data_IF_626679248322
#
_entry.id   IF_626679248322
#
_cell.length_a   1.000
_cell.length_b   1.000
_cell.length_c   1.000
_cell.angle_alpha   90.00
_cell.angle_beta   90.00
_cell.angle_gamma   90.00
#
_symmetry.space_group_name_H-M   'P 1'
#
loop_
_entity.id
_entity.type
_entity.pdbx_description
1 polymer ?
#
# COMPACT_ATOMS: atom_id res chain seq x y z
N UNK A 1 -0.08 -15.93 1.73
CA UNK A 1 -0.64 -15.77 0.42
C UNK A 1 0.08 -17.10 -0.49
N UNK A 2 1.45 -17.65 -0.02
CA UNK A 2 1.64 -18.68 -0.68
C UNK A 2 1.53 -20.08 -0.65
N UNK A 3 1.04 -20.20 0.71
CA UNK A 3 0.31 -21.67 0.86
C UNK A 3 -1.23 -21.59 0.40
N UNK A 4 -1.95 -20.14 0.40
CA UNK A 4 -3.54 -20.45 0.03
C UNK A 4 -3.44 -20.30 -1.65
N UNK A 5 -2.91 -19.68 -2.02
CA UNK A 5 -2.76 -19.79 -3.37
C UNK A 5 -2.49 -20.86 -4.36
N UNK A 6 -1.69 -22.58 -3.45
CA UNK A 6 -1.64 -23.40 -3.49
C UNK A 6 -3.19 -24.18 -4.14
N UNK A 7 -3.83 -23.46 -3.76
CA UNK A 7 -5.36 -23.80 -3.75
C UNK A 7 -6.80 -22.69 -4.19
N UNK A 8 -5.80 -21.52 -4.84
CA UNK A 8 -6.66 -20.93 -5.56
C UNK A 8 -7.04 -19.62 -5.01
N UNK A 9 -6.42 -19.63 -3.84
CA UNK A 9 -6.94 -18.92 -2.55
C UNK A 9 -6.27 -17.52 -2.08
N UNK A 10 -6.63 -16.75 -1.91
CA UNK A 10 -5.62 -15.54 -0.75
C UNK A 10 -6.57 -14.83 0.26
N UNK A 11 -5.79 -14.27 1.15
CA UNK A 11 -6.73 -13.21 2.25
C UNK A 11 -5.64 -12.15 1.77
N UNK A 12 -6.13 -10.84 2.28
CA UNK A 12 -5.45 -9.67 2.42
C UNK A 12 -3.92 -9.43 3.13
N UNK A 13 -3.14 -9.82 2.60
CA UNK A 13 -1.65 -9.72 3.42
C UNK A 13 -1.20 -8.75 2.66
N UNK A 14 0.10 -8.72 3.22
CA UNK A 14 1.30 -7.29 3.13
C UNK A 14 1.60 -6.82 1.54
N UNK A 15 1.57 -5.75 1.26
CA UNK A 15 1.67 -5.50 -0.08
C UNK A 15 3.50 -5.62 -0.36
N UNK A 16 3.86 -6.15 0.52
CA UNK A 16 5.93 -6.38 0.27
C UNK A 16 5.73 -8.25 1.20
N UNK A 17 6.43 -9.05 0.51
CA UNK A 17 5.88 -10.19 0.58
C UNK A 17 7.04 -10.83 2.78
N UNK A 18 7.82 -9.70 2.96
CA UNK A 18 8.41 -10.05 3.77
C UNK A 18 7.89 -9.65 5.12
N UNK A 19 6.73 -8.58 5.46
CA UNK A 19 5.57 -8.06 6.34
C UNK A 19 5.03 -9.11 7.11
N UNK A 20 5.29 -9.44 8.25
CA UNK A 20 5.11 -10.03 9.14
C UNK A 20 3.13 -9.86 9.19
N UNK A 21 2.56 -11.39 8.71
CA UNK A 21 1.05 -10.93 9.11
C UNK A 21 0.37 -10.70 10.63
N UNK A 22 0.96 -11.16 11.27
CA UNK A 22 0.48 -10.86 12.90
C UNK A 22 0.63 -9.39 13.20
N UNK A 23 1.37 -8.75 13.00
CA UNK A 23 1.64 -7.25 13.44
C UNK A 23 0.87 -6.11 12.53
N UNK A 24 0.87 -6.83 11.15
CA UNK A 24 -0.07 -6.09 9.76
C UNK A 24 -1.43 -6.49 10.28
N UNK A 25 -1.86 -7.80 10.59
CA UNK A 25 -3.96 -7.38 11.03
C UNK A 25 -4.27 -6.95 12.09
N UNK A 26 -3.49 -7.11 13.33
CA UNK A 26 -3.38 -6.12 14.41
C UNK A 26 -3.38 -4.40 14.38
N UNK A 27 -2.45 -4.19 13.51
CA UNK A 27 -2.92 -2.61 12.83
C UNK A 27 -3.85 -2.56 11.55
N UNK A 28 -4.78 -3.37 11.29
CA UNK A 28 -5.76 -3.37 10.07
C UNK A 28 -5.26 -3.96 8.91
N UNK A 29 -3.94 -3.60 8.36
CA UNK A 29 -3.37 -4.15 7.13
C UNK A 29 -3.79 -3.74 5.97
N UNK A 30 -2.73 -3.12 4.89
CA UNK A 30 -2.70 -2.85 3.37
C UNK A 30 -2.79 -3.83 2.96
N UNK A 31 -3.27 -4.25 1.77
CA UNK A 31 -3.53 -5.27 0.83
C UNK A 31 -2.96 -4.58 -1.14
N UNK A 32 -2.68 -5.38 -1.69
CA UNK A 32 -2.93 -5.17 -3.13
C UNK A 32 -4.63 -5.41 -3.34
N UNK A 33 -5.06 -5.60 -2.51
CA UNK A 33 -6.68 -6.03 -2.99
C UNK A 33 -7.69 -5.01 -1.86
N UNK A 34 -7.52 -4.68 -0.86
CA UNK A 34 -7.79 -3.61 -0.22
C UNK A 34 -9.46 -2.78 -0.62
N UNK A 35 -8.88 -2.50 -1.84
CA UNK A 35 -10.84 -2.15 -2.17
C UNK A 35 -11.25 -3.09 -2.08
N UNK A 36 -11.32 -4.00 -2.96
CA UNK A 36 -12.48 -5.78 -3.16
C UNK A 36 -12.55 -6.20 -2.08
N UNK A 37 -11.45 -6.60 -1.09
CA UNK A 37 -11.76 -7.69 0.31
C UNK A 37 -11.90 -6.50 1.58
N UNK A 38 -11.22 -5.72 1.65
CA UNK A 38 -11.18 -4.12 2.81
C UNK A 38 -9.72 -5.06 3.36
N UNK A 39 -9.00 -4.87 4.08
CA UNK A 39 -7.87 -4.39 5.37
C UNK A 39 -7.92 -6.23 5.90
N UNK A 40 -6.54 -6.68 6.29
CA UNK A 40 -6.45 -7.80 6.65
C UNK A 40 -7.12 -8.09 7.90
N UNK A 41 -7.08 -7.39 8.61
CA UNK A 41 -8.66 -7.57 10.11
C UNK A 41 -9.86 -7.65 9.38
N UNK A 42 -10.11 -7.05 8.31
CA UNK A 42 -11.83 -7.09 7.71
C UNK A 42 -12.18 -8.32 7.92
N UNK A 43 -11.06 -9.32 7.07
CA UNK A 43 -10.78 -10.73 7.07
C UNK A 43 -10.83 -12.00 8.20
N UNK A 44 -10.78 -11.18 8.95
CA UNK A 44 -10.54 -12.28 10.43
C UNK A 44 -11.27 -12.98 11.35
N UNK A 45 -11.42 -14.16 11.14
CA UNK A 45 -12.83 -14.47 11.63
C UNK A 45 -12.58 -14.85 13.51
N UNK A 46 -11.44 -15.54 13.65
CA UNK A 46 -10.94 -15.67 15.09
C UNK A 46 -9.74 -15.14 15.47
N UNK A 47 -9.46 -15.29 16.64
CA UNK A 47 -7.64 -15.58 17.36
C UNK A 47 -7.68 -15.72 18.66
N UNK A 48 -7.01 -16.66 18.64
CA UNK A 48 -6.44 -17.07 20.37
C UNK A 48 -5.50 -15.94 20.89
N UNK A 49 -5.45 -15.67 21.86
CA UNK A 49 -4.51 -14.61 22.65
C UNK A 49 -4.64 -14.69 23.97
N UNK A 50 -3.26 -15.24 24.61
CA UNK A 50 -2.45 -14.92 25.86
C UNK A 50 -2.54 -13.48 26.58
N UNK A 51 -3.40 -12.89 27.78
CA UNK A 51 -3.51 -12.11 28.00
C UNK A 51 -2.30 -11.51 29.41
N UNK A 52 -2.07 -10.47 29.42
CA UNK A 52 -1.19 -10.13 30.66
C UNK A 52 -1.71 -11.03 31.42
N UNK A 53 -2.83 -11.44 32.23
CA UNK A 53 -2.64 -12.25 33.21
C UNK A 53 -2.38 -13.40 33.30
N UNK A 54 -2.52 -13.64 32.15
CA UNK A 54 -1.55 -15.49 31.28
C UNK A 54 -2.66 -16.06 31.31
N UNK A 55 -4.36 -15.59 30.86
CA UNK A 55 -5.60 -16.39 30.18
C UNK A 55 -5.38 -16.31 29.13
N UNK A 56 -5.60 -17.69 28.37
CA UNK A 56 -6.20 -18.12 27.19
C UNK A 56 -7.58 -17.76 26.68
N UNK A 57 -7.69 -17.20 25.52
CA UNK A 57 -9.04 -16.34 24.97
C UNK A 57 -9.00 -16.94 23.69
N UNK A 58 -10.14 -17.12 23.20
CA UNK A 58 -10.31 -17.24 21.79
C UNK A 58 -11.31 -16.12 21.49
N UNK A 59 -10.82 -15.07 20.71
CA UNK A 59 -12.00 -13.42 20.43
C UNK A 59 -12.50 -13.76 19.03
N UNK A 60 -13.83 -13.66 18.76
CA UNK A 60 -14.49 -13.32 17.54
C UNK A 60 -15.92 -12.54 17.78
N UNK A 61 -16.38 -12.82 16.64
CA UNK A 61 -17.59 -11.86 16.79
C UNK A 61 -18.67 -12.26 17.51
N UNK A 62 -18.47 -13.69 18.00
CA UNK A 62 -19.35 -14.57 18.80
C UNK A 62 -19.06 -14.66 20.40
N UNK A 63 -17.81 -14.52 20.35
CA UNK A 63 -17.32 -14.65 21.94
C UNK A 63 -16.07 -13.44 21.70
N UNK A 64 -15.91 -13.07 23.34
CA UNK A 64 -15.27 -12.04 23.71
C UNK A 64 -15.01 -10.63 21.99
N UNK A 65 -16.26 -10.29 21.82
CA UNK A 65 -16.66 -9.44 20.70
C UNK A 65 -15.57 -8.19 20.84
N UNK A 66 -15.37 -7.55 21.90
CA UNK A 66 -14.90 -6.30 23.07
C UNK A 66 -13.11 -6.29 22.52
N UNK A 67 -12.72 -7.93 22.78
CA UNK A 67 -11.29 -7.74 22.38
C UNK A 67 -11.30 -7.80 20.92
N UNK A 68 -12.48 -8.90 20.42
CA UNK A 68 -12.10 -9.07 19.29
C UNK A 68 -12.01 -7.86 18.36
N UNK A 69 -12.93 -6.71 18.59
CA UNK A 69 -13.12 -5.48 18.00
C UNK A 69 -12.10 -4.75 18.12
N UNK A 70 -11.05 -4.64 19.29
CA UNK A 70 -9.51 -4.03 19.42
C UNK A 70 -8.69 -4.63 18.53
N UNK A 71 -8.73 -5.91 18.49
CA UNK A 71 -7.56 -6.41 17.82
C UNK A 71 -7.55 -6.23 16.52
N UNK A 72 -8.50 -5.81 15.80
CA UNK A 72 -8.89 -5.37 14.74
C UNK A 72 -8.72 -3.99 14.22
N UNK A 73 -7.23 -3.70 14.46
CA UNK A 73 -6.49 -2.44 14.41
C UNK A 73 -6.23 -1.28 15.13
N UNK A 74 -6.32 -1.76 16.78
CA UNK A 74 -6.20 -1.52 18.29
C UNK A 74 -4.76 -1.50 18.40
N UNK A 75 -3.99 -2.69 17.57
CA UNK A 75 -2.33 -3.21 17.42
C UNK A 75 -2.03 -4.39 18.41
N UNK A 76 -1.15 -4.64 19.31
CA UNK A 76 -0.60 -5.91 19.75
C UNK A 76 -0.70 -4.95 21.63
N UNK A 77 -1.97 -4.08 21.94
CA UNK A 77 -1.82 -3.55 23.42
C UNK A 77 -2.70 -4.92 24.39
N UNK A 78 -3.35 -5.81 23.92
CA UNK A 78 -4.15 -6.54 24.47
C UNK A 78 -3.69 -8.03 24.74
N UNK A 79 -2.46 -8.76 24.51
CA UNK A 79 -2.30 -9.30 24.64
C UNK A 79 -0.87 -10.45 23.70
N UNK A 80 -0.76 -11.41 23.72
CA UNK A 80 0.36 -12.06 22.47
C UNK A 80 -1.20 -12.90 21.63
N UNK A 81 -0.97 -12.83 20.45
CA UNK A 81 -1.77 -13.60 19.56
C UNK A 81 -0.80 -14.99 19.23
N UNK A 82 -1.43 -16.18 19.30
CA UNK A 82 -1.03 -17.28 19.30
C UNK A 82 -1.36 -17.98 18.04
N UNK A 83 -2.64 -17.42 17.22
CA UNK A 83 -3.41 -18.00 16.23
C UNK A 83 -4.11 -17.19 15.57
N UNK A 84 -4.48 -16.86 14.10
CA UNK A 84 -5.38 -15.98 13.37
C UNK A 84 -6.34 -17.34 12.44
N UNK A 85 -7.60 -16.80 12.32
CA UNK A 85 -8.74 -17.25 11.27
C UNK A 85 -9.03 -16.96 10.69
N UNK A 86 -8.58 -17.01 9.27
CA UNK A 86 -8.94 -15.89 8.18
C UNK A 86 -9.94 -16.11 7.10
N UNK A 87 -10.80 -15.51 6.78
CA UNK A 87 -11.73 -15.52 5.34
C UNK A 87 -10.73 -15.72 4.45
N UNK A 88 -10.74 -16.66 3.43
CA UNK A 88 -9.82 -16.85 2.30
C UNK A 88 -10.80 -16.34 0.90
N UNK A 89 -10.65 -15.72 0.16
CA UNK A 89 -11.28 -15.30 -1.39
C UNK A 89 -10.67 -16.31 -2.47
N UNK A 90 -11.46 -16.21 -3.49
CA UNK A 90 -10.80 -16.95 -4.65
C UNK A 90 -10.24 -15.50 -5.25
N UNK A 91 -8.69 -15.98 -5.77
CA UNK A 91 -8.12 -14.99 -7.04
C UNK A 91 -6.95 -15.96 -7.19
N UNK A 92 -6.49 -15.65 -8.33
CA UNK A 92 -5.64 -16.07 -9.12
C UNK A 92 -5.94 -17.26 -9.79
N UNK A 93 -4.63 -18.13 -10.42
CA UNK A 93 -3.54 -18.48 -10.18
C UNK A 93 -2.90 -16.93 -10.74
N UNK A 94 -3.38 -16.24 -12.14
CA UNK A 94 -2.77 -15.22 -12.60
C UNK A 94 -3.65 -13.95 -12.00
N UNK A 95 -3.03 -12.79 -11.92
CA UNK A 95 -3.74 -11.52 -11.79
C UNK A 95 -2.88 -10.38 -12.73
N UNK A 96 -3.72 -9.76 -13.41
CA UNK A 96 -2.87 -8.40 -14.13
C UNK A 96 -2.55 -7.60 -12.91
N UNK A 97 -1.38 -7.09 -13.20
CA UNK A 97 0.01 -6.51 -12.86
C UNK A 97 -0.35 -5.08 -13.31
N UNK A 98 -0.24 -3.90 -13.04
CA UNK A 98 -0.08 -3.20 -13.59
C UNK A 98 1.60 -1.95 -13.12
N UNK A 99 2.16 -1.26 -13.69
CA UNK A 99 3.83 -0.75 -13.29
C UNK A 99 4.23 -0.24 -14.25
N UNK A 100 3.82 1.30 -14.90
CA UNK A 100 3.94 1.96 -16.01
C UNK A 100 5.00 3.57 -15.16
N UNK A 101 6.14 3.25 -15.74
CA UNK A 101 6.82 4.63 -15.31
C UNK A 101 6.96 5.77 -16.44
N UNK A 102 6.31 6.85 -15.91
CA UNK A 102 6.29 7.96 -16.77
C UNK A 102 7.75 8.82 -16.85
N UNK A 103 7.97 9.79 -17.48
CA UNK A 103 8.96 10.60 -16.92
C UNK A 103 8.41 11.75 -15.65
N UNK A 104 9.35 12.02 -14.99
CA UNK A 104 9.02 12.64 -13.77
C UNK A 104 8.51 14.23 -14.26
N UNK A 105 8.78 15.17 -15.43
CA UNK A 105 8.33 16.52 -15.88
C UNK A 105 6.79 16.26 -16.12
N UNK A 106 5.90 14.59 -16.18
CA UNK A 106 4.79 14.22 -16.65
C UNK A 106 4.20 14.48 -15.27
N UNK A 107 4.71 14.14 -13.53
CA UNK A 107 3.82 13.91 -12.71
C UNK A 107 3.05 14.89 -12.12
N UNK A 108 3.12 16.03 -12.12
CA UNK A 108 1.63 16.67 -12.33
C UNK A 108 0.02 16.06 -13.02
N UNK A 109 0.34 15.84 -14.39
CA UNK A 109 -0.30 15.46 -15.25
C UNK A 109 -0.81 14.03 -14.73
N UNK A 110 0.14 13.15 -14.81
CA UNK A 110 0.06 11.41 -14.60
C UNK A 110 -0.78 11.44 -12.76
N UNK A 111 -0.49 12.00 -11.87
CA UNK A 111 -1.36 11.94 -10.61
C UNK A 111 -2.74 12.71 -10.84
N UNK A 112 -3.17 13.60 -11.64
CA UNK A 112 -5.00 14.35 -11.87
C UNK A 112 -5.03 13.59 -12.74
N UNK A 113 -4.65 12.87 -13.61
CA UNK A 113 -5.39 11.71 -14.47
C UNK A 113 -5.73 10.24 -13.84
N UNK A 114 -4.53 9.75 -12.80
CA UNK A 114 -4.73 9.17 -12.18
C UNK A 114 -5.86 8.74 -10.81
N UNK A 115 -5.63 10.32 -10.25
CA UNK A 115 -6.66 10.30 -9.30
C UNK A 115 -7.91 10.48 -10.00
N UNK A 116 -8.69 11.16 -11.15
CA UNK A 116 -9.66 11.03 -11.68
C UNK A 116 -10.30 9.31 -12.01
N UNK A 117 -9.41 8.74 -13.01
CA UNK A 117 -9.48 7.61 -12.92
C UNK A 117 -10.25 6.48 -11.67
N UNK A 118 -9.12 7.08 -10.54
CA UNK A 118 -9.34 6.63 -9.41
C UNK A 118 -10.89 6.59 -8.61
N UNK A 119 -11.57 7.52 -8.65
CA UNK A 119 -12.86 8.38 -8.12
C UNK A 119 -14.04 7.11 -9.24
N UNK A 120 -13.44 6.62 -10.48
CA UNK A 120 -14.74 5.60 -10.82
C UNK A 120 -14.25 4.71 -11.18
N UNK A 121 -13.67 3.90 -9.97
CA UNK A 121 -12.69 2.65 -10.75
C UNK A 121 -13.07 1.48 -9.97
N UNK A 122 -13.64 0.67 -10.62
CA UNK A 122 -14.11 -0.65 -9.68
C UNK A 122 -13.52 -1.10 -8.48
N UNK A 123 -13.85 -1.93 -7.64
CA UNK A 123 -13.00 -2.21 -6.51
C UNK A 123 -12.48 -3.53 -6.72
N UNK A 124 -12.32 -4.00 -7.95
CA UNK A 124 -11.13 -4.95 -8.63
C UNK A 124 -9.87 -4.25 -8.54
N UNK A 125 -9.80 -2.86 -9.09
CA UNK A 125 -8.68 -2.16 -8.89
C UNK A 125 -8.31 -1.23 -7.84
N UNK A 126 -6.76 -1.96 -7.41
CA UNK A 126 -6.17 -1.33 -6.53
C UNK A 126 -4.86 -0.19 -7.33
N UNK A 127 -5.10 0.66 -7.18
CA UNK A 127 -3.94 1.58 -7.90
C UNK A 127 -3.28 2.11 -6.82
N UNK A 128 -1.71 3.00 -6.93
CA UNK A 128 -1.16 3.83 -6.30
C UNK A 128 -0.29 4.89 -7.66
N UNK A 129 -0.28 6.15 -7.42
CA UNK A 129 0.68 6.90 -8.05
C UNK A 129 1.67 6.93 -7.09
N UNK A 130 3.67 7.36 -7.76
CA UNK A 130 4.54 7.37 -7.04
C UNK A 130 5.19 7.91 -7.41
N UNK A 131 6.22 8.28 -6.60
CA UNK A 131 7.56 9.54 -7.41
C UNK A 131 8.26 8.21 -6.91
N UNK A 132 9.65 8.29 -7.83
CA UNK A 132 10.55 7.06 -7.62
C UNK A 132 11.83 7.47 -8.56
N UNK A 133 12.47 6.84 -8.52
CA UNK A 133 13.77 6.56 -9.49
C UNK A 133 13.79 5.19 -9.86
N UNK A 134 13.97 5.12 -11.21
CA UNK A 134 14.10 3.56 -11.71
C UNK A 134 15.16 2.58 -10.48
N UNK A 135 15.07 1.55 -9.98
CA UNK A 135 15.95 1.20 -9.45
C UNK A 135 17.58 0.73 -10.10
N UNK A 136 18.68 0.62 -9.22
CA UNK A 136 19.97 0.43 -9.38
C UNK A 136 19.75 -1.17 -9.26
N UNK A 137 19.16 -1.61 -10.16
CA UNK A 137 18.90 -3.03 -10.05
C UNK A 137 18.92 -4.02 -11.36
N UNK A 138 19.23 -5.23 -11.99
CA UNK A 138 19.27 -5.83 -13.23
C UNK A 138 18.07 -6.46 -13.71
N UNK A 139 17.57 -5.91 -13.15
CA UNK A 139 15.88 -6.20 -13.63
C UNK A 139 15.25 -4.94 -14.34
N UNK A 140 16.39 -3.31 -14.50
CA UNK A 140 15.76 -2.73 -15.67
C UNK A 140 17.03 -2.31 -16.32
N UNK A 141 16.99 -1.38 -17.10
CA UNK A 141 17.70 -1.15 -18.43
C UNK A 141 18.61 -0.37 -17.76
N UNK A 142 19.86 -0.69 -17.88
CA UNK A 142 21.11 0.21 -17.29
C UNK A 142 21.04 1.56 -17.75
N UNK A 143 20.53 1.87 -18.66
CA UNK A 143 20.13 3.62 -19.54
C UNK A 143 19.31 3.84 -18.78
N UNK A 144 18.41 3.32 -17.90
CA UNK A 144 17.39 4.21 -17.04
C UNK A 144 17.57 4.07 -15.77
N UNK A 145 18.73 3.12 -15.45
CA UNK A 145 18.60 3.14 -13.80
C UNK A 145 19.30 4.74 -13.09
N UNK A 146 18.32 4.56 -11.96
CA UNK A 146 18.53 6.19 -11.14
C UNK A 146 18.06 7.37 -11.71
N UNK A 147 17.36 7.37 -13.17
CA UNK A 147 16.25 8.30 -13.62
C UNK A 147 14.95 8.37 -12.74
N UNK A 148 14.64 9.71 -12.33
CA UNK A 148 13.52 10.05 -11.32
C UNK A 148 12.37 9.74 -12.66
N UNK A 149 11.20 9.59 -12.30
CA UNK A 149 9.98 8.79 -12.83
C UNK A 149 8.82 8.86 -11.73
N UNK A 150 7.44 8.98 -12.07
CA UNK A 150 6.54 8.92 -11.93
C UNK A 150 6.02 7.51 -12.15
N UNK A 151 5.90 6.56 -11.17
CA UNK A 151 5.53 4.95 -11.33
C UNK A 151 3.85 5.00 -11.20
N UNK A 152 2.76 4.82 -11.98
CA UNK A 152 1.85 4.66 -11.55
C UNK A 152 1.50 2.59 -11.26
N UNK A 153 1.22 1.86 -10.23
CA UNK A 153 1.02 0.47 -9.71
C UNK A 153 -0.14 0.04 -9.37
N UNK A 154 -0.13 -1.10 -9.82
CA UNK A 154 -1.53 -1.77 -9.10
C UNK A 154 -1.56 -3.22 -9.32
N UNK A 155 -2.73 -3.43 -8.96
CA UNK A 155 -3.45 -5.00 -9.46
C UNK A 155 -4.88 -4.67 -9.73
N UNK A 156 -5.47 -5.64 -10.60
CA UNK A 156 -6.62 -6.03 -11.08
C UNK A 156 -7.26 -7.45 -10.09
N UNK A 157 -8.02 -7.57 -9.20
CA UNK A 157 -8.19 -8.53 -8.30
C UNK A 157 -9.01 -9.31 -9.39
N UNK A 158 -9.23 -9.67 -10.44
CA UNK A 158 -10.05 -10.50 -11.37
C UNK A 158 -10.07 -11.43 -12.52
N UNK A 159 -10.59 -11.25 -13.18
CA UNK A 159 -10.38 -11.88 -14.52
C UNK A 159 -9.11 -11.34 -14.93
N UNK A 160 -8.19 -11.44 -15.58
CA UNK A 160 -6.67 -11.00 -16.61
C UNK A 160 -7.30 -9.95 -17.76
N UNK A 161 -7.79 -10.76 -18.72
CA UNK A 161 -8.82 -10.19 -19.45
C UNK A 161 -10.02 -8.57 -19.30
N UNK A 162 -10.29 -8.61 -17.96
CA UNK A 162 -11.07 -7.94 -17.35
C UNK A 162 -9.84 -6.39 -17.44
N UNK A 163 -8.60 -7.39 -16.70
CA UNK A 163 -7.62 -6.54 -15.68
C UNK A 163 -6.74 -5.98 -17.03
N UNK A 164 -6.83 -6.19 -18.17
CA UNK A 164 -6.14 -5.77 -19.31
C UNK A 164 -6.98 -4.71 -19.94
N UNK A 165 -8.26 -4.49 -19.89
CA UNK A 165 -9.11 -3.93 -20.50
C UNK A 165 -9.17 -2.41 -19.48
N UNK A 166 -9.18 -2.84 -18.32
CA UNK A 166 -9.68 -1.89 -17.30
C UNK A 166 -8.18 -1.01 -16.86
N UNK A 167 -7.05 -1.14 -17.06
CA UNK A 167 -6.03 -0.48 -17.21
C UNK A 167 -5.24 0.00 -18.57
N UNK A 168 -6.11 -0.10 -19.83
CA UNK A 168 -5.68 0.79 -20.60
C UNK A 168 -5.57 1.91 -20.64
N UNK A 169 -6.03 2.40 -19.95
CA UNK A 169 -6.64 3.70 -19.71
C UNK A 169 -5.10 4.96 -18.88
N UNK A 170 -4.59 3.89 -17.92
CA UNK A 170 -3.20 3.99 -16.67
C UNK A 170 -2.32 3.45 -17.60
N UNK A 171 -2.50 3.50 -18.99
CA UNK A 171 -1.13 2.63 -19.31
C UNK A 171 -0.51 3.86 -20.62
N UNK A 172 -1.93 4.20 -20.93
CA UNK A 172 -2.13 5.28 -22.44
C UNK A 172 -1.63 7.18 -22.04
N UNK A 173 -1.47 7.18 -20.42
CA UNK A 173 -1.34 8.37 -19.77
C UNK A 173 -0.75 9.14 -20.85
N UNK A 174 0.83 9.15 -21.26
CA UNK A 174 1.50 9.86 -21.95
C UNK A 174 2.42 8.47 -22.17
N UNK A 175 3.81 9.06 -23.29
CA UNK A 175 4.20 8.07 -23.70
C UNK A 175 5.27 7.12 -22.47
N UNK A 176 5.41 5.88 -22.15
CA UNK A 176 5.94 5.44 -20.82
C UNK A 176 7.75 5.45 -20.83
N UNK A 177 8.34 5.37 -20.17
CA UNK A 177 9.86 5.35 -20.19
C UNK A 177 9.97 4.05 -20.02
N UNK A 178 8.81 2.82 -19.30
CA UNK A 178 9.32 1.84 -19.53
C UNK A 178 7.60 1.63 -18.93
N UNK A 179 7.19 0.10 -19.46
CA UNK A 179 5.63 -0.39 -18.96
C UNK A 179 6.03 -1.69 -18.69
N UNK A 180 5.99 -2.21 -17.41
CA UNK A 180 6.17 -3.67 -16.57
C UNK A 180 5.01 -4.10 -16.58
N UNK A 181 3.89 -3.80 -17.27
CA UNK A 181 2.42 -4.19 -16.63
C UNK A 181 2.45 -5.67 -17.47
N UNK A 182 1.99 -6.34 -16.64
CA UNK A 182 1.93 -7.96 -17.17
C UNK A 182 1.05 -9.17 -16.50
N UNK A 183 0.18 -9.89 -17.14
CA UNK A 183 -0.24 -10.70 -16.01
C UNK A 183 0.65 -11.70 -15.09
N UNK A 184 0.45 -12.05 -14.10
CA UNK A 184 1.56 -13.08 -13.36
C UNK A 184 0.96 -13.34 -11.97
N UNK A 185 1.69 -14.30 -11.17
CA UNK A 185 0.83 -14.68 -10.35
C UNK A 185 1.03 -13.26 -9.30
N UNK A 186 -0.16 -13.52 -8.24
CA UNK A 186 -0.30 -12.58 -7.42
C UNK A 186 0.67 -12.54 -6.10
N UNK A 187 1.27 -13.81 -5.91
CA UNK A 187 2.61 -13.89 -4.68
C UNK A 187 3.75 -13.13 -5.65
N UNK A 188 3.64 -13.10 -6.73
CA UNK A 188 5.22 -12.54 -7.35
C UNK A 188 4.87 -11.05 -7.36
N UNK A 189 3.68 -10.23 -7.39
CA UNK A 189 3.26 -9.31 -6.88
C UNK A 189 4.12 -8.62 -5.69
N UNK A 190 3.92 -9.30 -4.70
CA UNK A 190 3.76 -9.08 -3.54
C UNK A 190 5.41 -9.12 -3.15
N UNK A 191 6.28 -10.04 -3.90
CA UNK A 191 7.87 -10.10 -3.89
C UNK A 191 8.87 -9.29 -4.25
N UNK A 192 8.10 -8.52 -5.65
CA UNK A 192 8.60 -7.16 -6.73
C UNK A 192 9.11 -6.14 -5.98
N UNK A 193 8.67 -5.71 -4.38
CA UNK A 193 9.25 -4.88 -4.05
C UNK A 193 10.30 -5.25 -2.92
N UNK A 194 10.40 -6.53 -2.79
CA UNK A 194 11.59 -7.23 -1.73
C UNK A 194 13.06 -6.72 -1.41
N UNK A 195 13.58 -6.61 -3.16
CA UNK A 195 15.38 -6.14 -3.32
C UNK A 195 15.21 -4.61 -2.82
N UNK A 196 13.84 -3.80 -2.66
CA UNK A 196 14.02 -2.51 -2.93
C UNK A 196 13.84 -2.02 -1.20
N UNK A 197 13.71 -3.25 0.11
CA UNK A 197 14.10 -2.97 1.50
C UNK A 197 14.58 -3.68 2.40
N UNK A 198 16.35 -3.79 1.65
CA UNK A 198 17.13 -5.12 2.30
C UNK A 198 17.24 -4.19 3.84
N UNK A 199 17.80 -5.43 4.80
CA UNK A 199 18.61 -5.14 5.73
C UNK A 199 19.67 -4.35 5.81
N UNK A 200 19.67 -3.96 6.33
CA UNK A 200 20.98 -2.58 7.04
C UNK A 200 21.15 -0.91 6.24
N UNK A 201 19.98 -0.92 5.62
CA UNK A 201 19.67 0.32 5.12
C UNK A 201 18.92 0.76 6.24
N UNK A 202 18.77 2.56 5.87
CA UNK A 202 18.61 3.44 6.97
C UNK A 202 17.09 3.84 6.34
N UNK A 203 16.18 3.86 7.28
CA UNK A 203 14.79 4.15 7.33
C UNK A 203 14.07 4.91 8.15
N UNK A 204 13.40 5.87 7.79
CA UNK A 204 12.59 6.80 8.27
C UNK A 204 11.32 7.48 7.79
N UNK A 205 10.09 6.60 7.99
CA UNK A 205 8.71 6.76 7.23
C UNK A 205 7.83 7.44 8.13
N UNK A 206 6.74 8.27 7.46
CA UNK A 206 5.87 9.04 7.65
C UNK A 206 4.59 9.11 7.03
N UNK A 207 3.69 8.73 7.12
CA UNK A 207 1.90 8.73 6.86
C UNK A 207 1.37 10.12 7.28
N UNK A 208 0.21 9.76 5.97
CA UNK A 208 -0.76 10.82 6.21
C UNK A 208 -2.25 10.76 5.13
N UNK A 209 -2.98 10.63 6.33
CA UNK A 209 -3.91 9.77 5.39
C UNK A 209 -4.58 11.27 5.13
N UNK A 210 -5.09 11.71 3.41
CA UNK A 210 -5.36 12.69 2.93
C UNK A 210 -7.21 12.93 2.64
N UNK A 211 -7.73 13.77 3.02
CA UNK A 211 -9.16 14.27 2.53
C UNK A 211 -9.35 14.57 1.38
N UNK A 212 -8.22 14.63 0.98
CA UNK A 212 -8.47 15.61 -0.70
C UNK A 212 -6.45 15.55 -1.31
N UNK A 213 -7.34 15.44 -2.86
CA UNK A 213 -5.72 15.25 -3.79
C UNK A 213 -6.11 16.23 -4.76
N UNK A 214 -6.15 17.35 -4.91
CA UNK A 214 -6.26 18.77 -5.31
C UNK A 214 -5.30 19.35 -6.18
N UNK A 215 -4.99 19.80 -6.15
CA UNK A 215 -3.93 19.91 -7.53
C UNK A 215 -2.65 20.49 -7.05
N UNK A 216 -3.23 21.53 -5.95
CA UNK A 216 -1.81 22.24 -4.92
C UNK A 216 -1.25 21.27 -3.88
N UNK A 217 -2.77 19.82 -3.36
CA UNK A 217 -1.65 18.86 -3.09
C UNK A 217 -0.85 18.28 -3.81
N UNK A 218 -1.25 18.26 -5.30
CA UNK A 218 -0.29 17.33 -6.04
C UNK A 218 1.06 18.16 -6.31
N UNK A 219 1.26 19.50 -6.28
CA UNK A 219 2.06 20.54 -6.57
C UNK A 219 2.69 19.75 -5.57
N UNK A 220 2.48 20.19 -4.18
CA UNK A 220 3.30 19.66 -3.22
C UNK A 220 4.23 18.46 -3.25
N UNK A 221 3.39 17.47 -3.23
CA UNK A 221 3.81 16.05 -3.39
C UNK A 221 5.04 15.74 -4.45
N UNK A 222 4.85 16.56 -5.52
CA UNK A 222 5.90 16.18 -6.89
C UNK A 222 6.57 17.73 -6.82
N UNK A 223 7.14 18.58 -5.75
CA UNK A 223 8.06 19.53 -5.35
C UNK A 223 9.14 18.62 -4.29
N UNK A 224 8.60 18.22 -3.20
CA UNK A 224 8.96 17.45 -2.58
C UNK A 224 9.79 16.15 -2.88
N UNK A 225 9.07 15.50 -3.99
CA UNK A 225 9.17 14.22 -4.41
C UNK A 225 10.18 14.16 -5.33
N UNK A 226 10.47 15.41 -6.16
CA UNK A 226 11.81 15.61 -6.82
C UNK A 226 12.50 16.10 -5.99
N UNK A 227 12.78 16.98 -5.50
CA UNK A 227 13.98 17.72 -4.25
C UNK A 227 14.13 16.40 -3.25
N UNK A 228 14.00 15.15 -3.60
CA UNK A 228 13.91 14.47 -2.09
C UNK A 228 15.86 13.89 -2.34
N UNK A 229 16.57 13.58 -0.68
CA UNK A 229 17.63 13.76 -0.52
C UNK A 229 18.48 12.30 -1.07
N UNK A 230 17.85 11.32 -1.17
CA UNK A 230 17.79 10.02 -1.74
C UNK A 230 17.00 9.89 -2.95
N UNK A 231 17.85 9.38 -3.49
CA UNK A 231 17.33 8.40 -5.10
C UNK A 231 16.18 7.06 -4.03
N UNK A 232 16.71 6.92 -3.36
CA UNK A 232 15.64 5.35 -2.90
C UNK A 232 15.10 5.37 -2.20
N UNK A 233 14.77 6.74 -2.00
CA UNK A 233 12.96 7.04 -1.22
C UNK A 233 11.76 6.94 -2.14
N UNK A 234 11.00 6.27 -1.80
CA UNK A 234 9.95 6.56 -2.22
C UNK A 234 8.43 6.95 -1.67
N UNK A 235 7.70 8.05 -2.65
CA UNK A 235 6.67 8.69 -2.12
C UNK A 235 5.26 7.90 -3.06
N UNK A 236 5.07 6.89 -2.25
CA UNK A 236 3.88 6.26 -3.31
C UNK A 236 2.30 7.29 -2.13
N UNK A 237 1.35 7.53 -3.10
CA UNK A 237 0.09 7.63 -2.55
C UNK A 237 -0.80 6.59 -3.07
N UNK A 238 -1.44 6.24 -2.36
CA UNK A 238 -2.61 5.33 -2.36
C UNK A 238 -3.86 5.35 -2.41
N UNK A 239 -4.35 4.85 -3.48
CA UNK A 239 -6.13 5.37 -3.60
C UNK A 239 -6.38 3.74 -2.68
N UNK A 240 -7.51 4.73 -1.88
CA UNK A 240 -8.83 4.29 -0.74
C UNK A 240 -9.74 3.94 -1.45
N UNK A 241 -10.64 4.00 -0.95
CA UNK A 241 -12.26 3.57 -1.01
C UNK A 241 -12.57 1.95 -1.03
N UNK A 242 -13.50 1.47 -2.06
CA UNK A 242 -14.39 0.18 -2.13
C UNK A 242 -14.71 -0.42 -0.97
N UNK A 243 -14.27 -1.58 -0.57
CA UNK A 243 -15.10 -2.19 0.51
C UNK A 243 -14.00 -1.77 1.70
N UNK A 244 -13.18 -1.14 1.83
CA UNK A 244 -12.48 -0.75 2.78
C UNK A 244 -13.16 0.68 3.17
N UNK A 245 -13.45 1.23 2.19
CA UNK A 245 -14.35 2.85 3.03
C UNK A 245 -16.10 2.76 3.09
N UNK A 246 -16.43 1.52 2.88
CA UNK A 246 -17.92 1.42 2.94
C UNK A 246 -17.66 0.27 4.72
N UNK A 247 -17.14 -0.34 5.22
CA UNK A 247 -16.63 -0.79 6.14
C UNK A 247 -17.49 0.21 7.80
N UNK A 248 -18.27 0.56 8.70
CA UNK A 248 -18.67 1.10 9.26
C UNK A 248 -17.51 1.34 10.24
N UNK A 249 -16.54 2.99 10.16
CA UNK A 249 -15.19 2.85 11.29
C UNK A 249 -15.73 2.82 12.78
N UNK A 250 -16.86 2.43 13.41
CA UNK A 250 -17.15 1.89 14.89
C UNK A 250 -17.12 0.12 14.86
N UNK A 251 -16.72 -0.95 13.48
CA UNK A 251 -17.08 -1.87 13.34
C UNK A 251 -15.85 -2.57 13.74
N UNK A 252 -14.96 -1.99 13.78
CA UNK A 252 -13.26 -2.36 14.71
C UNK A 252 -12.70 -0.87 14.90
N UNK A 253 -11.28 -1.22 15.78
CA UNK A 253 -10.66 -0.31 16.24
C UNK A 253 -9.78 0.38 15.31
N UNK A 254 -9.79 0.24 14.03
CA UNK A 254 -9.28 0.90 12.79
C UNK A 254 -9.71 2.17 12.68
N UNK A 255 -9.39 2.83 12.78
CA UNK A 255 -10.01 4.81 12.73
C UNK A 255 -10.36 5.44 11.47
N UNK A 256 -9.38 5.01 10.62
CA UNK A 256 -9.66 5.98 9.22
C UNK A 256 -10.32 5.11 8.40
N UNK A 257 -11.62 4.87 8.09
CA UNK A 257 -11.81 4.22 6.71
C UNK A 257 -12.23 5.48 5.60
N UNK A 258 -12.74 6.50 5.76
CA UNK A 258 -12.85 7.30 4.58
C UNK A 258 -12.15 8.64 4.18
N UNK A 259 -10.87 8.19 4.34
CA UNK A 259 -9.96 9.07 3.74
C UNK A 259 -9.87 8.78 2.46
N UNK A 260 -9.81 9.58 1.38
CA UNK A 260 -9.82 8.89 -0.22
C UNK A 260 -7.94 8.47 -0.65
N UNK A 261 -7.46 8.56 0.29
CA UNK A 261 -5.53 8.59 -0.08
C UNK A 261 -5.39 8.10 1.39
N UNK A 262 -3.65 7.79 1.09
CA UNK A 262 -2.91 7.75 1.90
C UNK A 262 -1.62 7.80 1.62
N UNK A 263 -0.70 8.96 1.49
CA UNK A 263 0.39 9.49 1.22
C UNK A 263 1.66 8.77 2.12
N UNK A 264 2.31 8.11 1.98
CA UNK A 264 3.46 7.56 2.40
C UNK A 264 4.79 8.51 2.20
N UNK A 265 5.42 8.61 2.89
CA UNK A 265 6.99 9.00 2.47
C UNK A 265 7.65 8.17 3.11
N UNK A 266 8.16 7.12 1.71
CA UNK A 266 9.31 6.08 2.56
C UNK A 266 10.64 6.41 2.44
N UNK A 267 11.16 7.16 3.53
CA UNK A 267 12.29 7.62 3.39
C UNK A 267 13.69 6.86 3.83
N UNK A 268 14.14 6.33 2.48
CA UNK A 268 15.62 5.42 2.26
C UNK A 268 16.75 5.75 2.24
N UNK A 269 17.78 5.77 2.72
CA UNK A 269 19.75 5.80 2.66
C UNK A 269 20.16 4.89 2.94
N UNK A 270 21.50 5.25 2.68
CA UNK A 270 22.30 4.07 2.96
C UNK A 270 23.40 4.82 3.96
N UNK A 271 23.95 5.75 4.04
CA UNK A 271 25.04 6.64 4.83
C UNK A 271 24.78 7.03 6.53
N UNK A 272 25.35 6.90 7.28
CA UNK A 272 24.75 7.63 8.68
C UNK A 272 24.81 8.82 8.14
N UNK A 273 26.12 9.34 7.92
CA UNK A 273 26.23 10.70 7.62
C UNK A 273 24.87 11.40 6.80
N UNK A 274 23.50 10.42 5.95
CA UNK A 274 22.63 11.79 5.20
C UNK A 274 21.70 11.49 6.65
N UNK A 275 21.55 10.72 7.95
CA UNK A 275 20.29 10.76 8.80
C UNK A 275 20.02 12.04 8.85
N UNK A 276 20.73 13.10 8.73
CA UNK A 276 19.82 14.72 9.40
C UNK A 276 19.25 15.36 8.30
N UNK A 277 19.60 14.78 6.93
CA UNK A 277 18.97 15.52 5.98
C UNK A 277 17.69 14.86 5.39
N UNK A 278 17.51 13.39 4.93
CA UNK A 278 16.99 12.57 5.16
C UNK A 278 15.63 12.57 6.39
N UNK A 279 15.83 12.39 7.50
CA UNK A 279 14.65 12.99 8.66
C UNK A 279 14.25 14.35 8.56
N UNK A 280 14.91 15.46 8.20
CA UNK A 280 14.23 16.94 8.70
C UNK A 280 13.40 16.84 7.53
N UNK A 281 13.82 16.51 5.77
CA UNK A 281 12.94 16.24 4.85
C UNK A 281 11.87 15.60 5.09
N UNK A 282 11.82 14.43 5.50
CA UNK A 282 10.84 13.75 5.87
C UNK A 282 9.93 14.39 6.57
N UNK A 283 10.13 15.49 7.75
CA UNK A 283 9.39 15.98 8.96
C UNK A 283 8.65 17.51 7.93
N UNK A 284 9.46 18.03 7.14
CA UNK A 284 9.15 18.83 6.01
C UNK A 284 8.16 18.70 5.44
N UNK A 285 8.09 17.48 4.32
CA UNK A 285 7.35 17.59 3.25
C UNK A 285 6.15 16.74 4.44
N UNK A 286 6.09 16.24 5.22
CA UNK A 286 5.12 15.87 6.53
C UNK A 286 4.27 16.71 6.70
N UNK A 287 5.27 18.01 7.57
CA UNK A 287 3.95 19.04 7.87
C UNK A 287 3.31 20.01 6.23
N UNK A 288 4.03 19.88 5.71
CA UNK A 288 3.82 20.85 4.10
C UNK A 288 2.37 20.03 3.73
N UNK A 289 2.03 19.12 3.76
CA UNK A 289 0.64 18.02 3.58
C UNK A 289 -0.18 18.32 4.73
N UNK A 290 0.24 18.80 6.09
CA UNK A 290 -1.22 19.58 6.92
C UNK A 290 -2.26 19.81 6.16
N UNK A 291 -2.55 21.02 5.41
CA UNK A 291 -3.41 21.17 5.13
C UNK A 291 -4.48 20.56 4.19
N UNK A 292 -4.04 18.93 3.47
CA UNK A 292 -4.49 18.27 2.70
C UNK A 292 -5.12 17.00 3.94
N UNK A 293 -4.53 17.02 4.60
CA UNK A 293 -4.81 15.58 5.86
C UNK A 293 -6.59 16.00 6.22
N UNK A 294 -6.48 14.52 6.88
CA UNK A 294 -7.90 14.49 6.85
C UNK A 294 -7.85 14.67 8.31
N UNK A 295 -9.11 14.96 9.29
CA UNK A 295 -9.50 15.44 10.55
C UNK A 295 -9.50 14.09 11.47
N UNK A 296 -8.98 12.63 10.88
CA UNK A 296 -8.52 11.22 11.26
C UNK A 296 -9.36 10.20 12.11
#
# INVERSE_FOLDING_TARGET
DRETQAFGLMTPGGVVSTTGIAGLTLGGGYSWTRRKYGLTSDNLRSVDVVTADGEFLTASEDQNADLFWALRGGGGNFGVVTAFEYDCHELGPEVMHLGVMYPIETAPMVFREWREFMDGAPDEITSQATIWSVPEHDDFPEDLRGTPVVVVAGVYAGPVDEGKRAFQPLRELETPVLDLSDPGPYTHLQQQFDPFFPEGDRYYWKSRYLARLDDDAIETIVEYGENRPSPRTIVPVRARGGKLGRIDPSATAFADRHSPFLLSIDSTWEAPEEDEANIEWTREFWEAMEPYASDG
#
